data_IF_265536910796
#
_entry.id   IF_265536910796
#
_cell.length_a   1.000
_cell.length_b   1.000
_cell.length_c   1.000
_cell.angle_alpha   90.00
_cell.angle_beta   90.00
_cell.angle_gamma   90.00
#
_symmetry.space_group_name_H-M   'P 1'
#
loop_
_entity.id
_entity.type
_entity.pdbx_description
1 polymer ?
2 non-polymer ?
3 non-polymer ?
4 water ?
#
# COMPACT_ATOMS: atom_id res chain seq x y z
N UNK A 14 19.68 -1.33 -1.40
CA UNK A 14 18.70 -1.82 -2.36
C UNK A 14 17.32 -1.85 -1.72
N UNK A 15 16.34 -1.29 -2.44
CA UNK A 15 15.02 -1.07 -1.86
C UNK A 15 14.34 -2.38 -1.46
N UNK A 16 14.55 -3.46 -2.21
CA UNK A 16 13.80 -4.67 -1.92
C UNK A 16 14.31 -5.46 -0.71
N UNK A 17 15.50 -5.16 -0.19
CA UNK A 17 15.99 -5.78 1.03
C UNK A 17 15.90 -4.85 2.24
N UNK A 18 15.25 -3.71 2.09
CA UNK A 18 15.20 -2.68 3.13
C UNK A 18 14.20 -3.11 4.21
N UNK A 19 14.69 -3.29 5.43
CA UNK A 19 13.88 -3.80 6.52
C UNK A 19 13.27 -2.69 7.38
N UNK A 20 13.41 -1.45 6.97
CA UNK A 20 12.85 -0.32 7.70
C UNK A 20 11.33 -0.47 7.84
N UNK A 21 10.83 -0.31 9.06
CA UNK A 21 9.38 -0.30 9.28
C UNK A 21 8.73 0.91 8.61
N UNK A 22 7.61 0.68 7.94
CA UNK A 22 6.90 1.76 7.26
C UNK A 22 6.28 2.70 8.28
N UNK A 23 6.39 4.00 7.99
CA UNK A 23 5.69 5.04 8.76
C UNK A 23 5.06 6.01 7.78
N UNK A 24 4.48 7.12 8.27
CA UNK A 24 3.80 8.08 7.39
C UNK A 24 4.69 8.48 6.21
N UNK A 25 5.99 8.67 6.46
CA UNK A 25 6.82 9.19 5.38
C UNK A 25 6.85 8.25 4.17
N UNK A 26 6.79 6.94 4.42
CA UNK A 26 6.78 5.97 3.32
C UNK A 26 5.39 5.81 2.74
N UNK A 27 4.37 5.88 3.60
CA UNK A 27 3.01 5.59 3.19
C UNK A 27 2.40 6.75 2.43
N UNK A 28 2.76 8.00 2.79
CA UNK A 28 2.13 9.18 2.18
C UNK A 28 2.14 9.16 0.66
N UNK A 29 3.26 8.88 -0.03
CA UNK A 29 3.19 8.86 -1.51
C UNK A 29 2.25 7.80 -2.06
N UNK A 30 2.12 6.66 -1.37
CA UNK A 30 1.18 5.63 -1.80
C UNK A 30 -0.25 6.07 -1.55
N UNK A 31 -0.50 6.66 -0.38
CA UNK A 31 -1.83 7.20 -0.09
C UNK A 31 -2.25 8.20 -1.15
N UNK A 32 -1.33 9.05 -1.57
CA UNK A 32 -1.65 10.13 -2.48
C UNK A 32 -1.83 9.67 -3.92
N UNK A 33 -1.15 8.60 -4.34
CA UNK A 33 -1.00 8.33 -5.75
C UNK A 33 -1.49 6.95 -6.19
N UNK A 34 -1.82 6.04 -5.27
CA UNK A 34 -2.32 4.74 -5.71
C UNK A 34 -3.54 4.92 -6.59
N UNK A 35 -4.47 5.77 -6.16
CA UNK A 35 -5.49 6.21 -7.07
C UNK A 35 -6.55 5.17 -7.34
N UNK A 36 -7.23 5.36 -8.48
CA UNK A 36 -8.44 4.58 -8.72
C UNK A 36 -8.15 3.11 -8.93
N UNK A 37 -6.96 2.78 -9.40
CA UNK A 37 -6.58 1.39 -9.63
C UNK A 37 -5.85 0.90 -8.38
N UNK A 38 -6.64 0.71 -7.29
CA UNK A 38 -6.13 0.27 -5.99
C UNK A 38 -6.41 -1.19 -5.68
N UNK A 39 -7.39 -1.80 -6.32
CA UNK A 39 -7.83 -3.12 -5.88
C UNK A 39 -6.83 -4.21 -6.24
N UNK A 40 -6.18 -4.12 -7.40
CA UNK A 40 -5.15 -5.09 -7.74
C UNK A 40 -4.01 -5.02 -6.74
N UNK A 41 -3.60 -3.82 -6.34
CA UNK A 41 -2.56 -3.76 -5.32
C UNK A 41 -3.07 -4.31 -3.99
N UNK A 42 -4.35 -4.09 -3.65
CA UNK A 42 -4.89 -4.70 -2.44
C UNK A 42 -4.79 -6.22 -2.47
N UNK A 43 -5.11 -6.84 -3.61
CA UNK A 43 -4.94 -8.29 -3.73
C UNK A 43 -3.49 -8.70 -3.53
N UNK A 44 -2.55 -7.95 -4.10
CA UNK A 44 -1.15 -8.30 -3.92
C UNK A 44 -0.69 -8.09 -2.48
N UNK A 45 -1.33 -7.17 -1.73
CA UNK A 45 -1.09 -7.01 -0.32
C UNK A 45 -1.82 -8.04 0.53
N UNK A 46 -2.46 -9.02 -0.09
CA UNK A 46 -3.05 -10.10 0.66
C UNK A 46 -4.49 -9.92 1.08
N UNK A 47 -5.17 -8.85 0.68
CA UNK A 47 -6.59 -8.76 0.96
C UNK A 47 -7.37 -9.69 0.05
N UNK A 48 -8.36 -10.35 0.62
CA UNK A 48 -9.28 -11.16 -0.18
C UNK A 48 -10.30 -10.26 -0.89
N UNK A 49 -10.97 -10.82 -1.89
CA UNK A 49 -12.04 -10.07 -2.54
C UNK A 49 -13.09 -9.64 -1.53
N UNK A 50 -13.41 -10.50 -0.55
CA UNK A 50 -14.41 -10.12 0.44
C UNK A 50 -13.94 -8.89 1.21
N UNK A 51 -12.66 -8.85 1.54
CA UNK A 51 -12.14 -7.73 2.31
C UNK A 51 -12.08 -6.46 1.47
N UNK A 52 -11.74 -6.60 0.20
CA UNK A 52 -11.75 -5.48 -0.72
C UNK A 52 -13.15 -4.93 -0.88
N UNK A 53 -14.13 -5.82 -1.02
CA UNK A 53 -15.53 -5.41 -1.12
C UNK A 53 -15.99 -4.66 0.13
N UNK A 54 -15.55 -5.09 1.31
CA UNK A 54 -15.90 -4.41 2.54
C UNK A 54 -15.36 -2.99 2.55
N UNK A 55 -14.07 -2.83 2.19
CA UNK A 55 -13.50 -1.48 2.13
C UNK A 55 -14.25 -0.62 1.11
N UNK A 56 -14.53 -1.20 -0.06
CA UNK A 56 -15.19 -0.50 -1.14
C UNK A 56 -16.55 0.00 -0.70
N UNK A 57 -17.29 -0.81 0.07
CA UNK A 57 -18.62 -0.44 0.52
C UNK A 57 -18.57 0.49 1.72
N UNK A 58 -17.70 0.20 2.68
CA UNK A 58 -17.71 0.90 3.96
C UNK A 58 -17.24 2.34 3.80
N UNK A 59 -16.39 2.61 2.81
CA UNK A 59 -15.82 3.94 2.65
C UNK A 59 -16.33 4.62 1.39
N UNK A 60 -17.43 4.12 0.82
CA UNK A 60 -17.98 4.72 -0.39
C UNK A 60 -18.30 6.19 -0.18
N UNK A 61 -18.93 6.53 0.94
CA UNK A 61 -19.28 7.93 1.15
C UNK A 61 -18.04 8.79 1.39
N UNK A 62 -16.98 8.22 1.92
CA UNK A 62 -15.79 8.99 2.22
C UNK A 62 -14.95 9.26 0.99
N UNK A 63 -15.01 8.40 -0.01
CA UNK A 63 -14.31 8.66 -1.26
C UNK A 63 -13.12 7.74 -1.49
N UNK A 64 -12.59 7.84 -2.71
CA UNK A 64 -11.55 6.92 -3.16
C UNK A 64 -10.28 7.06 -2.33
N UNK A 65 -9.86 8.28 -2.03
CA UNK A 65 -8.65 8.45 -1.23
C UNK A 65 -8.79 7.78 0.12
N UNK A 66 -9.99 7.80 0.70
CA UNK A 66 -10.16 7.13 1.98
C UNK A 66 -10.16 5.61 1.84
N UNK A 67 -10.72 5.07 0.75
CA UNK A 67 -10.61 3.62 0.53
C UNK A 67 -9.14 3.21 0.49
N UNK A 68 -8.33 3.97 -0.25
CA UNK A 68 -6.89 3.72 -0.33
C UNK A 68 -6.24 3.81 1.04
N UNK A 69 -6.55 4.88 1.78
CA UNK A 69 -5.98 5.09 3.11
C UNK A 69 -6.31 3.92 4.02
N UNK A 70 -7.57 3.49 4.00
CA UNK A 70 -8.03 2.42 4.88
C UNK A 70 -7.39 1.09 4.51
N UNK A 71 -7.26 0.83 3.21
CA UNK A 71 -6.66 -0.41 2.78
C UNK A 71 -5.20 -0.46 3.23
N UNK A 72 -4.46 0.63 3.00
CA UNK A 72 -3.05 0.61 3.36
C UNK A 72 -2.89 0.51 4.87
N UNK A 73 -3.74 1.22 5.62
CA UNK A 73 -3.58 1.19 7.07
C UNK A 73 -3.94 -0.18 7.62
N UNK A 74 -4.98 -0.82 7.06
CA UNK A 74 -5.31 -2.18 7.48
C UNK A 74 -4.14 -3.13 7.25
N UNK A 75 -3.41 -2.95 6.13
CA UNK A 75 -2.26 -3.80 5.84
C UNK A 75 -1.15 -3.55 6.85
N UNK A 76 -0.85 -2.29 7.12
CA UNK A 76 0.19 -1.96 8.10
C UNK A 76 -0.16 -2.52 9.48
N UNK A 77 -1.45 -2.47 9.84
CA UNK A 77 -1.88 -3.01 11.13
C UNK A 77 -1.80 -4.55 11.14
N UNK A 78 -2.18 -5.20 10.04
CA UNK A 78 -2.14 -6.66 9.98
C UNK A 78 -0.72 -7.18 10.05
N UNK A 79 0.19 -6.53 9.33
CA UNK A 79 1.56 -7.01 9.21
C UNK A 79 2.48 -6.55 10.34
N UNK A 80 2.14 -5.48 11.04
CA UNK A 80 2.91 -5.07 12.22
C UNK A 80 4.23 -4.40 11.85
N UNK A 81 5.05 -4.10 12.86
CA UNK A 81 6.34 -3.45 12.60
C UNK A 81 7.28 -4.39 11.89
N UNK A 82 7.21 -5.68 12.23
CA UNK A 82 8.10 -6.64 11.62
C UNK A 82 7.74 -6.87 10.16
N UNK A 83 6.44 -6.84 9.83
CA UNK A 83 6.00 -7.20 8.50
C UNK A 83 5.70 -6.04 7.57
N UNK A 84 5.39 -4.86 8.10
CA UNK A 84 5.06 -3.72 7.24
C UNK A 84 6.35 -2.93 7.05
N UNK A 85 7.16 -3.37 6.09
CA UNK A 85 8.47 -2.80 5.83
C UNK A 85 8.58 -2.24 4.42
N UNK A 86 9.60 -1.41 4.24
CA UNK A 86 9.92 -0.87 2.91
C UNK A 86 10.06 -1.99 1.88
N UNK A 87 10.84 -3.02 2.20
CA UNK A 87 11.10 -4.06 1.22
C UNK A 87 9.88 -4.88 0.87
N UNK A 88 9.00 -5.12 1.84
CA UNK A 88 7.76 -5.83 1.54
C UNK A 88 6.82 -4.98 0.69
N UNK A 89 6.66 -3.70 1.03
CA UNK A 89 5.87 -2.81 0.19
C UNK A 89 6.43 -2.75 -1.23
N UNK A 90 7.76 -2.68 -1.35
CA UNK A 90 8.39 -2.67 -2.68
C UNK A 90 8.00 -3.89 -3.49
N UNK A 91 8.08 -5.08 -2.88
CA UNK A 91 7.66 -6.28 -3.60
C UNK A 91 6.18 -6.21 -4.00
N UNK A 92 5.30 -5.75 -3.10
CA UNK A 92 3.91 -5.64 -3.49
C UNK A 92 3.74 -4.71 -4.68
N UNK A 93 4.44 -3.57 -4.68
CA UNK A 93 4.31 -2.63 -5.79
C UNK A 93 4.85 -3.23 -7.08
N UNK A 94 5.95 -4.00 -6.99
CA UNK A 94 6.44 -4.78 -8.13
C UNK A 94 5.37 -5.75 -8.63
N UNK A 95 4.77 -6.51 -7.71
CA UNK A 95 3.79 -7.53 -8.11
C UNK A 95 2.52 -6.92 -8.68
N UNK A 96 2.13 -5.74 -8.21
CA UNK A 96 0.95 -5.11 -8.78
C UNK A 96 1.29 -4.10 -9.85
N UNK A 97 2.53 -4.12 -10.36
CA UNK A 97 2.87 -3.39 -11.57
C UNK A 97 2.73 -1.88 -11.41
N UNK A 98 3.14 -1.34 -10.26
CA UNK A 98 3.06 0.10 -10.02
C UNK A 98 4.48 0.64 -9.87
N UNK A 99 5.20 0.69 -10.99
CA UNK A 99 6.58 1.14 -10.96
C UNK A 99 6.67 2.64 -10.69
N UNK A 100 5.63 3.40 -11.01
CA UNK A 100 5.57 4.79 -10.54
C UNK A 100 5.69 4.86 -9.01
N UNK A 101 4.89 4.06 -8.30
CA UNK A 101 4.89 4.11 -6.84
C UNK A 101 6.19 3.55 -6.28
N UNK A 102 6.72 2.51 -6.91
CA UNK A 102 7.99 1.97 -6.44
C UNK A 102 9.08 3.04 -6.49
N UNK A 103 9.06 3.88 -7.53
CA UNK A 103 10.05 4.95 -7.64
C UNK A 103 9.90 5.97 -6.51
N UNK A 104 8.68 6.39 -6.20
CA UNK A 104 8.49 7.33 -5.08
C UNK A 104 8.95 6.71 -3.76
N UNK A 105 8.74 5.41 -3.60
CA UNK A 105 9.16 4.75 -2.37
C UNK A 105 10.68 4.74 -2.23
N UNK A 106 11.39 4.48 -3.33
CA UNK A 106 12.85 4.53 -3.32
C UNK A 106 13.35 5.90 -2.87
N UNK A 107 12.72 6.96 -3.35
CA UNK A 107 13.21 8.28 -3.00
C UNK A 107 12.93 8.64 -1.54
N UNK A 108 11.72 8.35 -1.04
CA UNK A 108 11.40 8.75 0.33
C UNK A 108 12.16 7.92 1.35
N UNK A 109 12.65 6.74 0.96
CA UNK A 109 13.36 5.83 1.86
C UNK A 109 14.83 6.19 2.03
N UNK A 110 15.32 7.18 1.30
CA UNK A 110 16.71 7.61 1.42
C UNK A 110 16.89 8.54 2.60
X LIG B 1 -7.62 -13.87 -5.95
X LIG B 1 -9.17 -13.70 -6.04
X LIG B 1 -9.66 -14.06 -7.44
X LIG B 1 -8.86 -13.31 -8.50
X LIG B 1 -7.35 -13.50 -8.29
X LIG B 1 -6.51 -12.67 -9.23
X LIG B 1 -10.29 -13.94 -3.85
X LIG B 1 -11.01 -14.87 -2.93
X LIG B 1 -9.89 -14.46 -5.03
X LIG B 1 -11.04 -13.75 -7.57
X LIG B 1 -9.22 -13.79 -9.79
X LIG B 1 -6.99 -13.08 -6.96
X LIG B 1 -5.13 -12.96 -9.08
X LIG B 1 -10.06 -12.77 -3.54
X LIG C 1 -7.35 -2.39 -10.71
X LIG C 1 -6.48 -2.12 -9.56
X LIG C 1 -6.59 -3.10 -11.74
X LIG C 1 -7.85 -1.13 -11.27
X LIG C 1 -8.47 -3.22 -10.24
X LIG D 1 -5.92 7.78 -11.26
X LIG D 1 -5.55 6.44 -11.71
X LIG D 1 -4.74 8.64 -11.14
X LIG D 1 -6.85 8.38 -12.23
X LIG D 1 -6.57 7.68 -9.94
#
# INVERSE_FOLDING_TARGET
NTNFKEEPAAKYQAIFDNTTSLTDKHLDPIRENLGKHWKNCARKLGFTQSQIDEIDHDYERDGLKEKVYQMLQKWVMREGIKGATVGKLAQALHQCSRIDLLSSLIYVSQN
NAG C1 C2 C3 C4 C5 C6 C7 C8 N2 O3 O4 O5 O6 O7
SO4 S O1 O2 O3 O4
SO4 S O1 O2 O3 O4
#
